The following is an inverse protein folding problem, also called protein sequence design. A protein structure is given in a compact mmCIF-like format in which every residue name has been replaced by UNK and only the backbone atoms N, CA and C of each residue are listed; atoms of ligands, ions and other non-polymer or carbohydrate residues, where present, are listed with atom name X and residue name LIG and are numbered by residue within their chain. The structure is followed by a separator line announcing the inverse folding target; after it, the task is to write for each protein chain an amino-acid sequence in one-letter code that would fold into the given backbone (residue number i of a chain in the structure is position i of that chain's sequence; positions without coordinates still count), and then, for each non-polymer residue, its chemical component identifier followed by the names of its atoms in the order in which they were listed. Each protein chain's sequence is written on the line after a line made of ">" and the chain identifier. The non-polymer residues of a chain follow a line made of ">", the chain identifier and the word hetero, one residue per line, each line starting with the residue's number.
data_IF_860010730740
#
_entry.id   IF_860010730740
#
_cell.length_a   1.000
_cell.length_b   1.000
_cell.length_c   1.000
_cell.angle_alpha   90.00
_cell.angle_beta   90.00
_cell.angle_gamma   90.00
#
_symmetry.space_group_name_H-M   'P 1'
#
loop_
_entity.id
_entity.type
_entity.pdbx_description
1 polymer ?
#
# COMPACT_ATOMS: atom_id res chain seq x y z
N UNK A 1 15.55 2.44 24.65
CA UNK A 1 15.79 2.65 22.90
C UNK A 1 14.75 2.98 22.28
N UNK A 2 14.17 4.36 22.41
CA UNK A 2 13.21 4.83 21.93
C UNK A 2 13.00 4.90 20.32
N UNK A 3 12.88 3.63 19.97
CA UNK A 3 12.69 3.12 18.16
C UNK A 3 12.21 4.09 17.62
N UNK A 4 12.25 4.66 16.25
CA UNK A 4 11.30 5.17 15.25
C UNK A 4 10.49 4.56 14.50
N UNK A 5 9.44 5.25 15.53
CA UNK A 5 8.40 4.76 15.20
C UNK A 5 8.05 5.43 13.68
N UNK A 6 7.99 4.20 12.66
CA UNK A 6 7.60 4.65 11.58
C UNK A 6 6.29 5.05 10.75
N UNK A 7 5.26 5.79 10.49
CA UNK A 7 3.93 5.92 10.41
C UNK A 7 3.72 6.66 8.88
N UNK A 8 2.71 5.93 8.40
CA UNK A 8 2.30 6.57 7.22
C UNK A 8 1.66 7.90 7.32
N UNK A 9 2.14 8.74 6.09
CA UNK A 9 1.75 10.11 6.48
C UNK A 9 0.40 10.53 5.69
N UNK A 10 -0.62 10.97 6.34
CA UNK A 10 -1.72 10.69 6.40
C UNK A 10 -2.46 11.96 5.20
N UNK A 11 -1.60 13.22 4.95
CA UNK A 11 -1.56 14.64 4.41
C UNK A 11 -1.15 13.82 2.64
N UNK A 12 -0.44 12.32 2.60
CA UNK A 12 0.18 11.86 1.21
C UNK A 12 -1.05 10.86 1.11
N UNK A 13 -0.71 10.16 1.86
CA UNK A 13 -2.02 8.28 1.78
C UNK A 13 -3.60 8.76 1.82
N UNK A 14 -3.99 10.14 1.12
CA UNK A 14 -5.32 9.93 1.44
C UNK A 14 -6.61 8.93 0.49
N UNK A 15 -7.15 8.39 1.25
CA UNK A 15 -7.90 8.10 0.34
C UNK A 15 -8.73 8.81 -0.63
N UNK A 16 -8.52 8.02 -1.90
CA UNK A 16 -9.13 8.20 -3.31
C UNK A 16 -7.83 8.41 -4.17
N UNK A 17 -6.93 8.26 -3.76
CA UNK A 17 -5.85 8.80 -3.88
C UNK A 17 -5.22 7.23 -4.76
N UNK A 18 -4.53 7.14 -5.99
CA UNK A 18 -3.94 5.81 -6.77
C UNK A 18 -2.40 5.99 -6.23
N UNK A 19 -1.95 4.84 -5.85
CA UNK A 19 -0.93 4.55 -5.67
C UNK A 19 -0.17 3.02 -6.01
N UNK A 20 1.65 3.34 -6.56
CA UNK A 20 1.72 1.97 -6.92
C UNK A 20 2.16 1.22 -6.57
N UNK A 21 2.03 -0.18 -5.75
CA UNK A 21 2.17 -0.61 -5.20
C UNK A 21 3.36 -2.02 -5.66
N UNK A 22 4.04 -2.79 -5.23
CA UNK A 22 5.06 -4.01 -5.84
C UNK A 22 5.94 -4.48 -4.59
N UNK A 23 6.02 -5.70 -5.11
CA UNK A 23 6.69 -6.89 -4.41
C UNK A 23 7.82 -7.51 -4.96
N UNK A 24 8.48 -7.66 -4.63
CA UNK A 24 9.66 -8.53 -4.92
C UNK A 24 9.50 -10.45 -5.14
N UNK A 25 9.10 -10.25 -3.59
CA UNK A 25 8.75 -11.41 -2.93
C UNK A 25 7.25 -12.08 -3.70
N UNK A 26 6.55 -11.60 -4.13
CA UNK A 26 5.60 -12.51 -5.03
C UNK A 26 5.51 -11.87 -6.43
N UNK A 27 6.28 -11.57 -6.82
CA UNK A 27 6.04 -11.01 -8.60
C UNK A 27 5.02 -10.39 -8.75
N UNK A 28 4.41 -9.20 -7.53
CA UNK A 28 3.43 -8.14 -8.22
C UNK A 28 3.77 -7.39 -8.38
N UNK A 29 3.22 -6.24 -8.94
CA UNK A 29 3.28 -4.96 -9.41
C UNK A 29 1.51 -4.62 -9.62
N UNK A 30 0.83 -3.27 -8.85
CA UNK A 30 -0.09 -2.76 -9.43
C UNK A 30 -0.36 -1.62 -9.09
N UNK A 31 -1.27 -0.71 -9.69
CA UNK A 31 -2.04 0.19 -9.37
C UNK A 31 -2.99 -0.07 -8.53
N UNK A 32 -2.94 0.64 -7.27
CA UNK A 32 -4.31 0.19 -6.14
C UNK A 32 -4.55 1.49 -5.96
N UNK A 33 -5.94 1.99 -4.93
CA UNK A 33 -6.91 2.69 -4.88
C UNK A 33 -7.09 2.83 -3.67
N UNK A 34 -6.29 3.96 -2.38
CA UNK A 34 -6.36 4.16 -1.08
C UNK A 34 -8.00 3.77 -0.79
N UNK A 35 -8.42 2.84 -0.15
CA UNK A 35 -9.94 3.06 0.08
C UNK A 35 -9.69 3.35 1.93
N UNK A 36 -9.06 3.11 2.27
CA UNK A 36 -9.14 3.26 3.86
C UNK A 36 -7.41 3.87 4.32
N UNK A 37 -6.65 5.10 4.87
CA UNK A 37 -6.07 4.81 5.37
C UNK A 37 -5.86 5.43 6.52
N UNK A 38 -4.49 4.82 7.89
CA UNK A 38 -4.84 5.06 8.92
C UNK A 38 -2.52 5.16 9.35
N UNK A 39 -2.73 5.58 10.07
CA UNK A 39 -1.17 6.06 10.61
C UNK A 39 -0.26 5.13 10.08
N UNK A 40 -0.95 3.36 10.47
CA UNK A 40 -0.14 2.55 10.64
C UNK A 40 -0.39 1.19 9.47
N UNK A 41 -1.59 1.79 9.06
CA UNK A 41 -2.04 0.79 7.82
C UNK A 41 -2.79 1.58 7.10
N UNK A 42 -2.71 1.14 5.62
CA UNK A 42 -3.72 1.32 4.23
C UNK A 42 -4.13 0.07 3.65
N UNK A 43 -5.33 0.50 3.58
CA UNK A 43 -6.26 -0.38 3.10
C UNK A 43 -6.34 -0.43 1.49
N UNK A 44 -6.11 -0.73 0.84
CA UNK A 44 -6.12 -0.85 -1.00
C UNK A 44 -6.58 -1.85 -1.78
N UNK A 45 -7.28 -0.94 -2.80
CA UNK A 45 -8.30 -1.78 -3.62
C UNK A 45 -7.29 -2.17 -5.12
N UNK A 46 -7.36 -3.07 -6.08
CA UNK A 46 -7.17 -3.37 -6.96
C UNK A 46 -7.98 -4.08 -8.07
N UNK A 47 -7.71 -3.89 -9.53
CA UNK A 47 -8.49 -4.69 -10.20
C UNK A 47 -7.63 -5.80 -10.47
N UNK A 48 -7.82 -7.01 -10.22
CA UNK A 48 -7.33 -8.02 -10.79
C UNK A 48 -7.64 -8.83 -11.92
N UNK A 49 -7.00 -8.59 -13.00
CA UNK A 49 -7.22 -9.40 -14.66
C UNK A 49 -7.82 -10.43 -14.71
N UNK A 50 -6.72 -11.21 -13.73
CA UNK A 50 -7.19 -12.92 -14.25
C UNK A 50 -8.09 -13.26 -13.84
N UNK A 51 -8.46 -12.68 -12.63
CA UNK A 51 -9.71 -12.98 -11.72
C UNK A 51 -11.06 -12.21 -12.41
N UNK A 52 -10.67 -11.01 -13.15
CA UNK A 52 -12.07 -10.56 -13.67
C UNK A 52 -12.98 -9.19 -12.19
N UNK A 53 -11.75 -9.47 -11.25
CA UNK A 53 -12.95 -8.68 -10.09
C UNK A 53 -11.95 -7.82 -9.45
N UNK A 54 -12.52 -7.06 -8.18
CA UNK A 54 -11.82 -6.23 -7.44
C UNK A 54 -11.15 -6.72 -6.26
N UNK A 55 -10.03 -6.87 -5.62
CA UNK A 55 -9.10 -7.14 -4.65
C UNK A 55 -8.91 -6.36 -3.54
N UNK A 56 -8.88 -6.69 -2.37
CA UNK A 56 -8.18 -5.50 -1.30
C UNK A 56 -7.25 -6.15 -0.53
N UNK A 57 -5.86 -5.31 -0.62
CA UNK A 57 -4.83 -5.58 0.17
C UNK A 57 -4.30 -4.38 1.27
N UNK A 58 -4.26 -4.96 2.34
CA UNK A 58 -4.13 -4.25 3.62
C UNK A 58 -2.03 -4.07 3.22
N UNK A 59 -1.76 -2.89 3.54
CA UNK A 59 -0.52 -2.86 3.97
C UNK A 59 0.12 -2.16 5.00
N UNK A 60 0.68 -2.90 6.00
CA UNK A 60 0.98 -1.94 7.50
C UNK A 60 2.27 -1.30 6.86
N UNK A 61 2.70 -1.03 8.18
CA UNK A 61 4.12 -0.06 8.55
C UNK A 61 5.14 -1.11 8.27
N UNK A 62 5.10 -2.54 8.90
CA UNK A 62 5.93 -3.37 8.78
C UNK A 62 6.41 -4.32 6.93
N UNK A 63 4.98 -4.20 6.59
CA UNK A 63 5.25 -4.77 5.46
C UNK A 63 6.52 -3.59 4.58
N UNK A 64 5.82 -2.34 4.41
CA UNK A 64 7.29 -1.31 4.15
C UNK A 64 8.64 -1.07 4.97
N UNK A 65 8.79 -1.44 6.13
CA UNK A 65 9.98 -2.03 6.94
C UNK A 65 11.08 -3.00 6.55
N UNK A 66 9.99 -4.20 5.94
CA UNK A 66 10.95 -5.29 6.35
C UNK A 66 10.63 -5.24 4.29
N UNK A 67 10.92 -4.53 3.54
CA UNK A 67 10.47 -4.55 2.34
C UNK A 67 10.02 -5.35 1.50
N UNK A 68 9.26 -5.79 2.35
CA UNK A 68 7.72 -6.86 1.31
C UNK A 68 7.11 -5.99 0.22
N UNK A 69 6.87 -4.83 0.76
CA UNK A 69 6.00 -3.55 -0.50
C UNK A 69 6.44 -2.80 -0.34
N UNK A 70 7.43 -1.92 -1.90
CA UNK A 70 7.53 -0.63 -1.94
C UNK A 70 6.42 -0.07 -2.75
N UNK A 71 6.28 0.82 -2.35
CA UNK A 71 5.00 2.27 -2.28
C UNK A 71 5.75 3.21 -3.70
N UNK A 72 5.18 3.49 -4.67
CA UNK A 72 5.36 4.74 -5.42
C UNK A 72 4.11 5.28 -5.34
N UNK A 73 4.03 7.09 -5.31
CA UNK A 73 3.23 7.71 -6.14
C UNK A 73 3.21 8.41 -7.20
N UNK A 74 1.86 8.21 -7.79
CA UNK A 74 1.04 8.47 -9.67
C UNK A 74 1.28 9.69 -9.41
N UNK A 75 2.32 10.34 -10.11
CA UNK A 75 2.05 11.92 -9.88
C UNK A 75 1.00 12.27 -11.14
#
# INVERSE_FOLDING_TARGET
>A
MEGLIIRFDLDKFKVGNVVKISSKRLDFEGNCLIVQASTHELNLAYYDKERGSMEYQALTIEDIECSDYEIKFLN
#
